data_IF_998079305326
#
_entry.id   IF_998079305326
#
_cell.length_a   1.000
_cell.length_b   1.000
_cell.length_c   1.000
_cell.angle_alpha   90.00
_cell.angle_beta   90.00
_cell.angle_gamma   90.00
#
_symmetry.space_group_name_H-M   'P 1'
#
loop_
_entity.id
_entity.type
_entity.pdbx_description
1 polymer ?
#
# COMPACT_ATOMS: atom_id res chain seq x y z
N UNK A 1 -21.90 8.49 2.32
CA UNK A 1 -22.50 7.12 3.01
C UNK A 1 -21.37 6.04 2.12
N UNK A 2 -21.12 5.85 0.48
CA UNK A 2 -19.73 5.34 0.57
C UNK A 2 -18.99 5.78 1.24
N UNK A 3 -18.29 6.85 1.49
CA UNK A 3 -16.91 6.96 1.78
C UNK A 3 -17.10 6.22 2.95
N UNK A 4 -17.96 6.82 4.07
CA UNK A 4 -18.28 5.99 5.93
C UNK A 4 -17.68 4.75 5.55
N UNK A 5 -18.20 4.17 4.37
CA UNK A 5 -18.19 2.52 4.64
C UNK A 5 -16.90 2.08 4.34
N UNK A 6 -16.07 3.00 3.30
CA UNK A 6 -14.80 2.29 3.11
C UNK A 6 -13.76 2.84 3.99
N UNK A 7 -14.15 3.59 5.20
CA UNK A 7 -13.35 4.27 6.52
C UNK A 7 -13.89 3.07 7.23
N UNK A 8 -14.44 2.64 7.72
CA UNK A 8 -15.07 1.48 8.32
C UNK A 8 -14.40 -0.36 7.79
N UNK A 9 -14.46 -0.28 6.88
CA UNK A 9 -13.91 -1.47 5.95
C UNK A 9 -12.52 -1.24 5.88
N UNK A 10 -11.82 -0.14 6.45
CA UNK A 10 -10.20 0.15 6.30
C UNK A 10 -10.02 -0.18 7.67
N UNK A 11 -11.30 0.54 8.78
CA UNK A 11 -10.68 0.20 10.59
C UNK A 11 -10.97 -1.41 10.91
N UNK A 12 -11.63 -2.39 10.02
CA UNK A 12 -11.89 -3.85 10.72
C UNK A 12 -10.70 -4.30 9.92
N UNK A 13 -10.66 -3.92 8.32
CA UNK A 13 -9.19 -4.46 8.13
C UNK A 13 -7.74 -4.51 8.85
N UNK A 14 -7.82 -3.02 9.43
CA UNK A 14 -6.44 -3.34 10.26
C UNK A 14 -6.38 -3.68 11.15
N UNK A 15 -7.81 -3.72 12.30
CA UNK A 15 -8.45 -4.79 13.19
C UNK A 15 -7.74 -5.76 12.92
N UNK A 16 -8.35 -6.54 11.67
CA UNK A 16 -8.15 -8.00 11.25
C UNK A 16 -6.69 -8.25 11.35
N UNK A 17 -6.04 -7.39 11.08
CA UNK A 17 -4.13 -7.77 10.99
C UNK A 17 -3.53 -7.46 11.91
N UNK A 18 -3.94 -6.07 13.14
CA UNK A 18 -3.47 -6.32 14.25
C UNK A 18 -3.77 -6.91 15.82
N UNK A 19 -4.63 -7.25 15.67
CA UNK A 19 -5.58 -7.90 16.70
C UNK A 19 -4.73 -9.46 16.88
N UNK A 20 -4.69 -10.15 15.38
CA UNK A 20 -4.42 -12.00 16.11
C UNK A 20 -2.93 -11.95 16.95
N UNK A 21 -2.33 -10.97 17.27
CA UNK A 21 -1.22 -11.52 17.92
C UNK A 21 -1.42 -11.93 19.50
N UNK A 22 -2.40 -10.91 19.74
CA UNK A 22 -3.04 -11.05 21.04
C UNK A 22 -3.91 -11.97 21.52
N UNK A 23 -4.29 -12.69 20.65
CA UNK A 23 -5.05 -14.12 20.71
C UNK A 23 -4.20 -15.43 20.16
N UNK A 24 -2.63 -15.00 20.43
CA UNK A 24 -2.09 -16.27 20.15
C UNK A 24 -1.41 -16.65 19.11
N UNK A 25 -1.81 -15.70 17.49
CA UNK A 25 -1.54 -15.70 16.32
C UNK A 25 -0.61 -14.99 16.08
N UNK A 26 0.99 -15.30 16.45
CA UNK A 26 1.87 -14.60 16.96
C UNK A 26 2.24 -14.02 18.28
N UNK A 27 2.90 -13.33 18.06
CA UNK A 27 2.88 -12.38 19.03
C UNK A 27 3.88 -10.78 19.23
N UNK A 28 3.23 -10.08 20.27
CA UNK A 28 4.19 -8.48 20.20
C UNK A 28 5.23 -8.75 21.23
N UNK A 29 6.35 -8.09 20.74
CA UNK A 29 7.77 -8.69 21.08
C UNK A 29 8.95 -7.73 21.32
N UNK A 30 9.31 -7.18 22.34
CA UNK A 30 10.64 -5.95 21.92
C UNK A 30 11.75 -6.42 20.68
N UNK A 31 12.16 -5.79 20.44
CA UNK A 31 12.87 -5.63 19.16
C UNK A 31 14.27 -5.11 19.26
N UNK A 32 15.36 -5.71 18.92
CA UNK A 32 16.43 -5.04 18.89
C UNK A 32 17.29 -4.87 19.90
N UNK A 33 17.30 -2.99 20.59
CA UNK A 33 17.60 -2.54 21.71
C UNK A 33 16.90 -2.97 22.88
N UNK A 34 15.82 -3.38 22.81
CA UNK A 34 14.51 -3.30 23.50
C UNK A 34 13.54 -2.24 24.09
N UNK A 35 13.71 -0.73 23.09
CA UNK A 35 13.22 0.13 23.19
C UNK A 35 12.17 0.63 22.15
N UNK A 36 11.74 -0.33 21.83
CA UNK A 36 10.55 -0.87 20.42
C UNK A 36 10.12 -2.09 20.77
N UNK A 37 8.53 -2.24 20.53
CA UNK A 37 7.72 -3.35 20.79
C UNK A 37 7.63 -3.37 19.04
N UNK A 38 7.48 -4.70 18.60
CA UNK A 38 6.86 -5.08 17.17
C UNK A 38 6.54 -6.61 17.04
N UNK A 39 5.95 -7.05 15.99
CA UNK A 39 5.26 -8.60 15.90
C UNK A 39 6.86 -9.17 15.95
N UNK A 40 6.02 -10.79 16.33
CA UNK A 40 7.21 -11.12 16.14
C UNK A 40 7.69 -12.28 14.82
N UNK A 41 8.80 -11.34 14.41
CA UNK A 41 9.50 -12.50 13.06
C UNK A 41 10.92 -13.36 13.05
N UNK A 42 11.08 -13.29 14.48
CA UNK A 42 12.31 -14.03 14.47
C UNK A 42 12.07 -15.37 15.33
N UNK A 43 10.86 -15.91 16.48
CA UNK A 43 10.86 -16.82 16.21
C UNK A 43 10.10 -17.86 15.24
N UNK A 44 11.27 -19.10 15.25
CA UNK A 44 11.01 -20.12 14.06
C UNK A 44 10.09 -20.91 14.41
N UNK A 45 8.62 -20.44 14.43
CA UNK A 45 7.28 -21.75 14.75
C UNK A 45 6.41 -21.29 13.26
N UNK A 46 5.49 -22.40 12.88
CA UNK A 46 4.84 -21.88 11.45
C UNK A 46 3.64 -21.12 12.14
N UNK A 47 3.02 -20.75 12.74
CA UNK A 47 2.24 -19.84 13.24
C UNK A 47 2.58 -18.24 13.11
N UNK A 48 4.12 -18.15 13.46
CA UNK A 48 4.70 -16.83 13.61
C UNK A 48 5.31 -16.45 12.08
N UNK A 49 5.32 -17.53 11.48
CA UNK A 49 6.09 -17.38 10.05
C UNK A 49 4.45 -17.46 9.10
N UNK A 50 3.99 -17.62 9.51
CA UNK A 50 2.42 -17.56 8.31
C UNK A 50 1.83 -16.39 8.62
N UNK A 51 1.94 -15.55 9.79
CA UNK A 51 1.16 -14.62 10.08
C UNK A 51 2.31 -13.56 9.29
N UNK A 52 3.57 -13.45 9.95
CA UNK A 52 4.46 -12.45 8.88
C UNK A 52 4.24 -12.85 7.65
N UNK A 53 4.20 -13.75 6.50
CA UNK A 53 3.83 -14.04 5.14
C UNK A 53 2.77 -12.93 4.59
N UNK A 54 1.71 -13.26 5.52
CA UNK A 54 0.39 -13.10 5.25
C UNK A 54 0.12 -11.50 5.64
N UNK A 55 1.05 -10.82 6.58
CA UNK A 55 0.73 -9.61 6.37
C UNK A 55 1.91 -8.93 5.68
N UNK A 56 3.15 -9.46 5.13
CA UNK A 56 3.12 -8.77 3.61
C UNK A 56 2.47 -9.25 2.79
N UNK A 57 1.97 -10.24 2.22
CA UNK A 57 1.26 -10.29 1.16
C UNK A 57 0.04 -9.34 1.32
N UNK A 58 -1.14 -9.44 2.22
CA UNK A 58 -1.97 -8.66 2.09
C UNK A 58 -1.96 -7.13 2.73
N UNK A 59 -0.94 -6.86 3.52
CA UNK A 59 -0.72 -5.36 4.16
C UNK A 59 0.00 -4.51 3.22
N UNK A 60 1.07 -4.91 2.46
CA UNK A 60 1.91 -4.43 1.76
C UNK A 60 2.01 -4.69 0.06
N UNK A 61 2.09 -5.97 0.13
CA UNK A 61 2.06 -6.29 -1.90
C UNK A 61 0.79 -6.38 -2.63
N UNK A 62 0.00 -6.86 -1.66
CA UNK A 62 -1.58 -6.64 -2.42
C UNK A 62 -2.63 -5.18 -2.64
N UNK A 63 -2.23 -3.98 -1.63
CA UNK A 63 -2.57 -2.79 -2.01
C UNK A 63 -1.40 -1.96 -2.70
N UNK A 64 -0.02 -2.54 -2.63
CA UNK A 64 0.68 -1.99 -4.09
C UNK A 64 0.38 -2.12 -5.42
N UNK A 65 0.41 -3.23 -5.71
CA UNK A 65 -0.79 -3.90 -7.08
C UNK A 65 -1.98 -3.44 -7.22
N UNK A 66 -2.85 -3.11 -6.30
CA UNK A 66 -4.17 -2.30 -7.09
C UNK A 66 -3.64 -1.03 -7.10
N UNK A 67 -3.28 -0.39 -5.99
CA UNK A 67 -2.35 0.63 -6.66
C UNK A 67 -1.61 0.88 -8.12
N UNK A 68 -0.60 0.22 -8.34
CA UNK A 68 0.14 -0.02 -9.53
C UNK A 68 -1.25 0.22 -10.56
N UNK A 69 -1.84 -0.86 -10.60
CA UNK A 69 -3.18 -0.96 -11.78
C UNK A 69 -3.59 -0.32 -11.96
N UNK A 70 -4.48 0.93 -10.92
CA UNK A 70 -5.32 1.59 -10.76
C UNK A 70 -4.43 2.65 -11.69
N UNK A 71 -3.07 3.22 -11.45
CA UNK A 71 -2.50 4.46 -11.97
C UNK A 71 -2.15 4.22 -13.41
N UNK A 72 -1.60 2.43 -13.65
CA UNK A 72 -1.66 2.30 -14.84
C UNK A 72 -2.85 2.36 -15.82
N UNK A 73 -4.07 2.09 -15.60
CA UNK A 73 -5.67 2.28 -16.10
C UNK A 73 -5.36 4.13 -16.25
N UNK A 74 -5.40 4.46 -14.95
CA UNK A 74 -5.40 5.97 -15.50
C UNK A 74 -4.34 6.92 -16.53
N UNK A 75 -3.16 6.69 -16.62
CA UNK A 75 -2.49 6.46 -16.84
C UNK A 75 -2.59 6.57 -18.48
N UNK A 76 -3.27 4.90 -19.24
CA UNK A 76 -3.71 4.80 -20.34
C UNK A 76 -5.41 5.39 -20.75
N UNK A 77 -5.71 6.08 -19.57
CA UNK A 77 -7.14 6.49 -19.63
C UNK A 77 -6.57 8.26 -20.32
N UNK A 78 -6.00 8.98 -19.95
CA UNK A 78 -5.06 10.50 -19.92
C UNK A 78 -4.38 10.29 -21.40
N UNK A 79 -3.97 9.18 -21.87
CA UNK A 79 -3.12 9.27 -23.00
C UNK A 79 -4.57 8.79 -24.39
N UNK A 80 -5.40 8.09 -24.03
CA UNK A 80 -6.40 8.36 -25.19
C UNK A 80 -7.74 9.45 -24.56
N UNK A 81 -7.40 10.16 -23.77
CA UNK A 81 -8.17 10.92 -23.41
C UNK A 81 -7.22 12.79 -24.45
N UNK A 82 -6.43 13.02 -24.19
CA UNK A 82 -5.26 13.79 -24.89
C UNK A 82 -5.38 13.32 -26.43
N UNK A 83 -5.26 12.38 -26.72
CA UNK A 83 -5.29 12.12 -28.20
C UNK A 83 -7.05 12.48 -29.08
N UNK A 84 -8.02 11.82 -28.24
CA UNK A 84 -9.46 12.45 -28.57
C UNK A 84 -9.37 14.22 -28.63
N UNK A 85 -8.57 14.60 -27.62
CA UNK A 85 -8.97 16.39 -27.83
C UNK A 85 -7.84 16.56 -28.64
N UNK A 86 -6.94 16.32 -29.42
CA UNK A 86 -5.99 16.54 -30.37
C UNK A 86 -6.65 16.42 -31.53
N UNK A 87 -7.80 15.50 -31.76
CA UNK A 87 -8.94 15.48 -33.16
C UNK A 87 -10.07 16.46 -32.80
N UNK A 88 -10.41 16.66 -32.23
CA UNK A 88 -11.92 17.64 -31.96
C UNK A 88 -11.02 19.29 -31.88
N UNK A 89 -10.55 19.68 -32.91
CA UNK A 89 -10.79 21.22 -33.45
C UNK A 89 -11.94 21.73 -34.00
N UNK A 90 -12.58 22.08 -33.63
CA UNK A 90 -13.76 22.72 -33.74
C UNK A 90 -15.49 23.54 -33.25
N UNK A 91 -15.70 22.44 -32.14
CA UNK A 91 -16.70 22.32 -32.15
C UNK A 91 -16.84 22.12 -30.29
N UNK A 92 -16.40 21.89 -29.18
CA UNK A 92 -16.44 21.70 -27.91
C UNK A 92 -15.18 22.07 -27.29
N UNK A 93 -14.60 23.34 -27.64
CA UNK A 93 -13.62 23.56 -26.98
C UNK A 93 -13.73 24.26 -25.47
N UNK A 94 -14.86 24.92 -25.41
CA UNK A 94 -15.13 25.26 -23.65
C UNK A 94 -15.01 23.91 -22.83
N UNK A 95 -15.83 22.69 -23.34
CA UNK A 95 -16.17 21.86 -22.71
C UNK A 95 -15.01 20.76 -22.16
N UNK A 96 -13.95 20.75 -23.65
CA UNK A 96 -12.39 20.27 -23.56
C UNK A 96 -11.99 20.97 -23.01
N UNK A 97 -12.01 21.79 -22.57
CA UNK A 97 -11.07 23.01 -21.55
C UNK A 97 -11.60 23.03 -19.71
N UNK A 98 -12.76 22.80 -19.59
CA UNK A 98 -13.07 22.21 -18.43
C UNK A 98 -13.02 20.78 -18.17
N UNK A 99 -13.29 19.77 -18.97
CA UNK A 99 -12.57 18.03 -18.38
C UNK A 99 -10.83 18.33 -18.27
N UNK A 100 -10.34 18.82 -19.26
CA UNK A 100 -9.07 18.92 -19.01
C UNK A 100 -8.43 19.67 -17.71
N UNK A 101 -8.88 20.61 -17.20
CA UNK A 101 -8.69 21.14 -16.12
C UNK A 101 -9.34 20.00 -14.41
N UNK A 102 -10.10 19.69 -15.10
CA UNK A 102 -10.94 18.93 -13.84
C UNK A 102 -9.94 17.25 -13.98
N UNK A 103 -9.20 16.86 -15.13
CA UNK A 103 -8.52 16.04 -15.08
C UNK A 103 -6.90 16.03 -14.26
N UNK A 104 -6.96 17.41 -15.09
CA UNK A 104 -5.40 17.87 -14.24
C UNK A 104 -5.32 17.92 -12.53
N UNK A 105 -6.36 18.75 -12.45
CA UNK A 105 -7.00 18.52 -10.26
C UNK A 105 -6.58 17.09 -9.69
N UNK A 106 -7.68 15.88 -10.86
CA UNK A 106 -7.64 14.81 -9.96
C UNK A 106 -6.16 14.12 -10.17
N UNK A 107 -5.43 13.91 -11.78
CA UNK A 107 -4.24 13.55 -11.43
C UNK A 107 -3.14 14.39 -10.73
N UNK A 108 -2.96 15.83 -9.94
CA UNK A 108 -2.84 16.09 -9.03
C UNK A 108 -3.03 15.09 -7.90
N UNK A 109 -3.82 15.15 -7.66
CA UNK A 109 -4.09 14.24 -6.31
C UNK A 109 -3.70 12.97 -6.29
N UNK A 110 -4.17 12.41 -7.39
CA UNK A 110 -3.31 11.26 -7.60
C UNK A 110 -1.70 11.00 -7.15
N UNK A 111 -1.56 12.24 -8.10
CA UNK A 111 0.55 12.30 -7.72
C UNK A 111 0.20 12.00 -6.43
N UNK A 112 0.20 13.01 -5.46
CA UNK A 112 0.39 13.14 -4.02
C UNK A 112 0.19 11.84 -3.47
N UNK A 113 -0.97 11.36 -3.94
CA UNK A 113 -1.05 9.83 -3.13
C UNK A 113 0.02 8.60 -3.35
N UNK A 114 0.00 8.99 -4.97
CA UNK A 114 1.22 7.94 -5.13
C UNK A 114 2.83 8.47 -4.34
N UNK A 115 3.33 9.36 -4.09
CA UNK A 115 4.10 9.74 -3.63
C UNK A 115 4.32 9.19 -2.22
N UNK A 116 2.88 9.72 -1.39
CA UNK A 116 2.96 9.04 -0.10
C UNK A 116 3.12 7.46 0.54
N UNK A 117 2.36 6.83 -1.06
CA UNK A 117 2.36 5.40 -0.77
C UNK A 117 4.03 4.90 -0.83
N UNK A 118 4.45 5.27 -2.21
CA UNK A 118 6.02 5.04 -2.52
C UNK A 118 7.10 5.57 -1.28
N UNK A 119 7.03 6.38 -0.63
CA UNK A 119 7.58 7.26 0.53
C UNK A 119 7.34 5.70 1.60
N UNK A 120 5.76 5.76 2.33
CA UNK A 120 5.87 4.18 2.86
C UNK A 120 6.73 3.14 2.28
N UNK A 121 6.50 2.25 1.02
CA UNK A 121 6.71 1.14 0.44
C UNK A 121 8.60 1.77 1.11
N UNK A 122 8.92 2.47 0.56
CA UNK A 122 10.35 2.95 0.92
C UNK A 122 11.03 3.23 2.59
N UNK A 123 10.00 3.64 3.29
CA UNK A 123 10.37 3.49 5.00
C UNK A 123 10.44 2.47 5.55
N UNK A 124 9.30 1.25 4.33
CA UNK A 124 8.90 -0.24 5.06
C UNK A 124 9.88 -1.06 4.28
N UNK A 125 10.32 -0.52 3.54
CA UNK A 125 11.48 -2.06 2.60
C UNK A 125 12.58 -2.71 3.88
N UNK A 126 13.43 -1.64 4.27
CA UNK A 126 14.69 -2.35 4.84
C UNK A 126 13.84 -3.47 6.26
N UNK A 127 12.77 -2.85 6.61
CA UNK A 127 11.98 -3.40 7.89
C UNK A 127 11.47 -4.89 7.29
N UNK A 128 11.01 -4.73 6.01
CA UNK A 128 10.40 -5.77 5.45
C UNK A 128 11.44 -7.05 5.12
N UNK A 129 12.23 -6.34 4.41
CA UNK A 129 13.68 -6.98 4.33
C UNK A 129 14.35 -7.58 5.31
N UNK A 130 14.70 -7.24 6.29
CA UNK A 130 15.07 -7.78 7.85
C UNK A 130 14.50 -9.04 8.14
N UNK A 131 12.92 -8.23 8.33
CA UNK A 131 12.50 -9.17 8.48
C UNK A 131 11.84 -10.80 8.22
N UNK A 132 12.06 -10.79 6.17
CA UNK A 132 12.04 -11.81 5.53
C UNK A 132 13.55 -12.37 5.55
N UNK A 133 14.75 -11.58 5.99
CA UNK A 133 16.01 -12.22 6.40
C UNK A 133 15.55 -13.40 7.81
N UNK A 134 15.51 -12.37 8.83
CA UNK A 134 14.86 -13.32 9.64
C UNK A 134 14.06 -14.78 9.22
N UNK A 135 12.91 -14.56 8.73
CA UNK A 135 12.23 -15.31 7.89
C UNK A 135 12.96 -16.46 7.33
N UNK A 136 14.23 -16.42 6.50
CA UNK A 136 14.79 -16.85 5.71
C UNK A 136 16.16 -18.04 6.57
N UNK A 137 15.90 -17.51 7.45
CA UNK A 137 16.70 -18.51 9.02
C UNK A 137 18.25 -17.78 9.02
N UNK A 138 18.26 -16.42 8.44
CA UNK A 138 19.43 -15.85 8.97
C UNK A 138 19.14 -14.63 10.26
N UNK A 139 18.46 -14.79 11.35
CA UNK A 139 18.24 -14.09 12.11
C UNK A 139 19.28 -13.92 12.65
N UNK A 140 20.62 -14.88 13.14
CA UNK A 140 21.52 -14.68 13.57
C UNK A 140 22.43 -13.36 12.80
N UNK A 141 22.29 -12.85 11.71
CA UNK A 141 22.91 -11.47 10.83
C UNK A 141 22.09 -10.15 11.54
N UNK A 142 20.84 -10.40 12.61
CA UNK A 142 20.29 -9.17 12.88
C UNK A 142 20.47 -8.89 14.43
N UNK A 143 20.79 -9.69 15.04
CA UNK A 143 21.74 -9.68 16.58
C UNK A 143 23.27 -9.15 16.72
#
# INVERSE_FOLDING_TARGET
>A
KKAFGFVVVAWIYSMGWSLPPFFGWSAYVPEGLMTSCSWDYMTFTPSVRSYTMLLFTFVFFIPLFIIIFCYCRIFRAIRHTTRAISKINSHGARDSAKKFHKLRSEWKMAKIAFIVILLFVISWAPYSCAALTAFSGYAHLLT
#
